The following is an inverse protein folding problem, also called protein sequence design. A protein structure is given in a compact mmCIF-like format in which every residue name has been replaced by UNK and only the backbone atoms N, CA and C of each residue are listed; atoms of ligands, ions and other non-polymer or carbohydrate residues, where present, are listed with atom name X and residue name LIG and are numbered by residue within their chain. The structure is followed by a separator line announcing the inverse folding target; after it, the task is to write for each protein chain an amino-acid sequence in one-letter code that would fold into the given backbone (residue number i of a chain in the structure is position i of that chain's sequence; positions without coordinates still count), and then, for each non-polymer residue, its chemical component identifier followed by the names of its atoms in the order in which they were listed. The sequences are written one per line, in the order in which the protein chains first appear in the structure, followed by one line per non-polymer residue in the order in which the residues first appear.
data_IF_732399124493
#
_entry.id   IF_732399124493
#
_cell.length_a   1.000
_cell.length_b   1.000
_cell.length_c   1.000
_cell.angle_alpha   90.00
_cell.angle_beta   90.00
_cell.angle_gamma   90.00
#
_symmetry.space_group_name_H-M   'P 1'
#
loop_
_entity.id
_entity.type
_entity.pdbx_description
1 polymer ?
#
# COMPACT_ATOMS: atom_id res chain seq x y z
N UNK A 1 10.41 11.81 10.14
CA UNK A 1 9.86 11.99 9.17
C UNK A 1 9.26 11.05 8.34
N UNK A 2 9.41 9.77 8.44
CA UNK A 2 8.12 8.36 7.82
C UNK A 2 6.67 8.94 8.01
N UNK A 3 6.43 8.97 9.79
CA UNK A 3 5.27 9.42 9.99
C UNK A 3 3.96 10.10 9.40
N UNK A 4 4.70 11.04 8.74
CA UNK A 4 3.69 11.94 8.06
C UNK A 4 3.47 11.34 6.45
N UNK A 5 4.14 10.88 5.67
CA UNK A 5 3.72 9.69 4.65
C UNK A 5 3.13 8.81 5.13
N UNK A 6 3.34 8.09 6.02
CA UNK A 6 2.42 6.97 6.21
C UNK A 6 0.96 7.37 6.80
N UNK A 7 0.71 8.38 7.44
CA UNK A 7 -0.59 9.45 7.80
C UNK A 7 -1.15 9.91 6.42
N UNK A 8 -0.75 10.41 5.29
CA UNK A 8 -0.69 11.09 4.22
C UNK A 8 -0.82 9.45 3.16
N UNK A 9 -0.83 8.47 3.35
CA UNK A 9 -0.74 7.26 2.37
C UNK A 9 -1.90 6.37 2.83
N UNK A 10 -2.42 6.73 4.31
CA UNK A 10 -3.18 6.06 5.23
C UNK A 10 -4.64 6.90 4.86
N UNK A 11 -4.37 8.29 4.81
CA UNK A 11 -5.61 9.26 4.20
C UNK A 11 -6.31 8.59 2.61
N UNK A 12 -5.41 8.90 1.63
CA UNK A 12 -4.67 8.78 0.33
C UNK A 12 -5.52 7.63 0.24
N UNK A 13 -5.30 6.23 1.18
CA UNK A 13 -5.31 4.65 0.56
C UNK A 13 -7.61 4.62 0.48
N UNK A 14 -8.16 5.64 1.76
CA UNK A 14 -9.93 6.11 2.42
C UNK A 14 -9.95 6.62 1.29
N UNK A 15 -9.68 7.60 0.20
CA UNK A 15 -10.31 8.17 -0.74
C UNK A 15 -10.20 7.00 -2.21
N UNK A 16 -11.24 6.22 -2.71
CA UNK A 16 -11.52 5.31 -3.48
C UNK A 16 -11.11 6.06 -5.12
N UNK A 17 -10.77 7.86 -5.09
CA UNK A 17 -10.12 8.16 -6.37
C UNK A 17 -8.51 8.04 -6.44
N UNK A 18 -8.12 7.98 -5.24
CA UNK A 18 -6.69 7.59 -4.98
C UNK A 18 -5.91 6.23 -4.74
N UNK A 19 -6.92 5.45 -4.67
CA UNK A 19 -6.52 3.87 -4.41
C UNK A 19 -5.38 3.72 -4.97
N UNK A 20 -5.14 3.79 -5.99
CA UNK A 20 -4.28 3.27 -6.82
C UNK A 20 -2.92 3.84 -6.77
N UNK A 21 -2.79 5.13 -6.72
CA UNK A 21 -1.59 6.15 -6.01
C UNK A 21 -1.34 5.97 -4.69
N UNK A 22 -2.14 5.87 -3.78
CA UNK A 22 -2.13 5.35 -2.21
C UNK A 22 -1.49 4.05 -2.27
N UNK A 23 -1.79 2.75 -2.88
CA UNK A 23 -1.26 1.73 -2.75
C UNK A 23 0.38 1.54 -3.23
N UNK A 24 0.78 2.86 -4.53
CA UNK A 24 2.18 3.06 -4.66
C UNK A 24 2.48 3.19 -3.35
N UNK A 25 2.28 4.19 -2.69
CA UNK A 25 2.76 4.77 -1.23
C UNK A 25 2.71 4.06 -0.46
N UNK A 26 1.67 3.61 -0.09
CA UNK A 26 1.66 2.49 0.56
C UNK A 26 2.47 1.31 0.70
N UNK A 27 2.97 0.35 -0.59
CA UNK A 27 3.92 -0.08 -0.47
C UNK A 27 5.53 -0.53 -0.03
N UNK A 28 6.16 0.43 -0.28
CA UNK A 28 7.35 1.02 0.52
C UNK A 28 6.78 0.97 1.87
N UNK A 29 5.80 1.49 2.31
CA UNK A 29 5.42 1.52 3.77
C UNK A 29 5.17 0.00 4.73
N UNK A 30 4.73 -0.27 3.47
CA UNK A 30 4.33 -1.85 4.01
C UNK A 30 5.48 -2.71 4.22
N UNK A 31 6.18 -2.73 3.15
CA UNK A 31 7.65 -3.35 3.02
C UNK A 31 8.65 -3.14 4.67
N UNK A 32 8.60 -1.92 5.17
CA UNK A 32 9.31 -1.42 6.24
C UNK A 32 8.58 -2.02 7.40
N UNK A 33 7.36 -2.49 7.17
CA UNK A 33 6.27 -2.87 8.65
C UNK A 33 6.62 -4.43 8.38
N UNK A 34 6.97 -4.73 7.42
CA UNK A 34 7.09 -6.36 7.38
C UNK A 34 8.32 -6.67 7.91
N UNK A 35 9.41 -5.77 7.53
CA UNK A 35 11.18 -5.88 7.98
C UNK A 35 11.16 -5.75 9.05
N UNK A 36 10.13 -4.81 10.02
CA UNK A 36 10.09 -4.20 11.45
C UNK A 36 9.81 -5.87 12.11
N UNK A 37 8.21 -6.14 11.59
CA UNK A 37 8.12 -7.44 12.52
C UNK A 37 8.96 -8.49 12.43
N UNK A 38 9.65 -8.83 11.36
CA UNK A 38 10.91 -9.68 10.84
C UNK A 38 11.91 -9.95 11.86
N UNK A 39 12.19 -8.30 12.34
CA UNK A 39 13.54 -7.97 12.85
C UNK A 39 12.80 -8.41 14.29
N UNK A 40 11.92 -7.73 14.83
CA UNK A 40 11.65 -7.98 16.72
C UNK A 40 11.14 -9.01 16.69
N UNK A 41 10.65 -9.75 15.69
CA UNK A 41 9.91 -11.14 16.12
C UNK A 41 8.40 -10.66 16.72
N UNK A 42 7.82 -9.87 16.08
CA UNK A 42 6.16 -9.79 16.29
C UNK A 42 5.72 -10.24 15.33
N UNK A 43 4.11 -10.46 15.94
CA UNK A 43 3.41 -10.99 15.38
C UNK A 43 3.08 -10.44 13.93
N UNK A 44 3.66 -11.69 12.93
CA UNK A 44 2.90 -11.10 11.30
C UNK A 44 1.05 -11.32 11.16
N UNK A 45 0.69 -11.30 11.79
CA UNK A 45 -0.61 -11.54 11.39
C UNK A 45 -1.31 -10.66 10.46
N UNK A 46 -1.42 -9.27 11.67
CA UNK A 46 -1.88 -8.16 11.09
C UNK A 46 -0.56 -7.72 9.72
N UNK A 47 0.42 -7.55 9.46
CA UNK A 47 1.09 -6.96 8.75
C UNK A 47 0.63 -7.89 7.39
N UNK A 48 0.47 -8.96 7.47
CA UNK A 48 0.14 -10.02 6.30
C UNK A 48 -0.94 -10.05 6.09
N UNK A 49 -2.18 -9.71 6.78
CA UNK A 49 -3.48 -9.08 5.99
C UNK A 49 -3.45 -8.28 5.31
N UNK A 50 -3.08 -7.01 5.75
CA UNK A 50 -3.18 -5.94 5.73
C UNK A 50 -2.45 -5.59 4.28
N UNK A 51 -1.31 -6.46 3.86
CA UNK A 51 -0.14 -6.53 2.39
C UNK A 51 -1.31 -7.30 1.72
N UNK A 52 -2.19 -8.39 1.82
CA UNK A 52 -2.72 -9.37 1.21
C UNK A 52 -3.96 -8.43 0.73
N UNK A 53 -4.72 -7.50 1.46
CA UNK A 53 -5.81 -6.36 1.47
C UNK A 53 -5.10 -5.19 0.19
N UNK A 54 -3.46 -4.90 0.58
CA UNK A 54 -3.02 -3.90 -0.40
C UNK A 54 -3.05 -4.71 -1.62
N UNK A 55 -2.42 -6.11 -1.68
CA UNK A 55 -2.01 -6.89 -3.06
C UNK A 55 -3.48 -7.02 -3.78
N UNK A 56 -4.63 -7.10 -2.97
CA UNK A 56 -5.96 -7.20 -4.00
C UNK A 56 -6.27 -6.05 -4.33
N UNK A 57 -6.14 -4.40 -3.84
CA UNK A 57 -6.81 -3.70 -3.69
C UNK A 57 -6.19 -3.11 -5.18
N UNK A 58 -4.94 -3.05 -5.31
CA UNK A 58 -3.73 -3.33 -6.52
C UNK A 58 -4.16 -4.65 -7.68
N UNK A 59 -4.53 -5.26 -7.75
CA UNK A 59 -5.03 -6.45 -8.33
C UNK A 59 -6.36 -5.90 -9.34
N UNK A 60 -7.45 -5.51 -8.25
CA UNK A 60 -8.77 -4.74 -8.59
C UNK A 60 -8.65 -3.66 -9.32
N UNK A 61 -7.99 -3.17 -9.34
CA UNK A 61 -7.70 -1.85 -9.56
C UNK A 61 -7.07 -1.60 -10.90
N UNK A 62 -6.53 -2.62 -11.20
CA UNK A 62 -5.49 -3.25 -12.60
C UNK A 62 -5.74 -2.38 -13.79
N UNK A 63 -7.06 -2.67 -13.62
CA UNK A 63 -7.68 -1.77 -15.45
C UNK A 63 -7.59 -0.16 -15.24
N UNK A 64 -7.54 0.44 -14.06
CA UNK A 64 -6.95 2.06 -14.00
C UNK A 64 -5.70 2.52 -14.05
N UNK A 65 -4.90 1.61 -14.06
CA UNK A 65 -3.08 1.64 -14.28
C UNK A 65 -3.18 1.69 -15.54
N UNK A 66 -3.94 0.66 -16.45
CA UNK A 66 -3.47 0.87 -17.66
C UNK A 66 -3.57 1.90 -18.71
N UNK A 67 -4.49 2.93 -18.47
CA UNK A 67 -4.04 4.61 -19.08
C UNK A 67 -3.06 5.16 -18.59
N UNK A 68 -2.12 5.15 -17.40
CA UNK A 68 -1.06 5.70 -17.01
C UNK A 68 0.15 5.13 -17.09
N UNK A 69 0.09 3.52 -17.85
CA UNK A 69 0.91 2.91 -19.16
C UNK A 69 1.08 3.28 -20.80
N UNK A 70 -0.28 3.70 -21.00
CA UNK A 70 -0.30 3.94 -22.24
C UNK A 70 -0.69 5.24 -22.76
N UNK A 71 0.16 5.94 -22.99
CA UNK A 71 -0.09 7.11 -24.08
C UNK A 71 0.08 6.57 -25.34
N UNK A 72 -1.14 6.95 -25.96
CA UNK A 72 -1.19 6.63 -27.16
C UNK A 72 -0.95 5.12 -27.62
#
# INVERSE_FOLDING_TARGET
MLLLFEVIGGILFILPRFRTLGAVILTPIMAGILAHHFTLGDSLIIPLIMTAILVWVIVENRQKYLPMIKSN
#
